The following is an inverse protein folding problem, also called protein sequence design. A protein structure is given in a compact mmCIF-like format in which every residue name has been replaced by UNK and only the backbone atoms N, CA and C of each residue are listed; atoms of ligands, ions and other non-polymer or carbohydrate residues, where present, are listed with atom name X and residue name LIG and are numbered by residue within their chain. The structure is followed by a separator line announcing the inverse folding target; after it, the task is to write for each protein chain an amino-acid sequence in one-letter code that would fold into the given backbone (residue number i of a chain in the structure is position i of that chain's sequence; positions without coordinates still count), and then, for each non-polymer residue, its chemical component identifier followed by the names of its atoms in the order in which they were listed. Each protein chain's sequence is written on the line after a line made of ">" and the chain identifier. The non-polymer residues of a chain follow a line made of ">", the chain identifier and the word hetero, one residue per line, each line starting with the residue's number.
data_IF_469298608407
#
_entry.id   IF_469298608407
#
_cell.length_a   1.000
_cell.length_b   1.000
_cell.length_c   1.000
_cell.angle_alpha   90.00
_cell.angle_beta   90.00
_cell.angle_gamma   90.00
#
_symmetry.space_group_name_H-M   'P 1'
#
loop_
_entity.id
_entity.type
_entity.pdbx_description
1 polymer ?
#
# COMPACT_ATOMS: atom_id res chain seq x y z
N UNK A 1 12.11 -71.11 -33.00
CA UNK A 1 12.35 -69.40 -33.01
C UNK A 1 11.51 -68.57 -31.98
N UNK A 2 12.04 -68.63 -31.10
CA UNK A 2 11.22 -68.18 -29.77
C UNK A 2 10.79 -66.50 -29.69
N UNK A 3 9.48 -66.40 -30.49
CA UNK A 3 9.09 -65.02 -29.93
C UNK A 3 8.87 -64.51 -28.40
N UNK A 4 9.98 -63.58 -28.25
CA UNK A 4 10.17 -63.16 -26.90
C UNK A 4 8.95 -61.49 -26.86
N UNK A 5 8.13 -61.32 -26.08
CA UNK A 5 7.38 -60.00 -25.79
C UNK A 5 7.72 -59.03 -24.94
N UNK A 6 8.46 -58.04 -25.37
CA UNK A 6 8.89 -57.06 -24.43
C UNK A 6 7.49 -56.21 -24.26
N UNK A 7 7.20 -56.01 -22.74
CA UNK A 7 6.42 -55.45 -22.03
C UNK A 7 7.08 -53.93 -21.80
N UNK A 8 7.04 -53.27 -22.47
CA UNK A 8 7.34 -51.41 -21.37
C UNK A 8 5.85 -50.80 -20.63
N UNK A 9 6.40 -50.85 -19.04
CA UNK A 9 5.47 -50.28 -18.48
C UNK A 9 6.30 -49.06 -18.36
N UNK A 10 5.90 -47.56 -19.08
CA UNK A 10 5.95 -46.28 -18.17
C UNK A 10 5.71 -46.07 -17.24
N UNK A 11 6.52 -46.02 -16.10
CA UNK A 11 5.62 -45.07 -14.66
C UNK A 11 6.28 -43.92 -15.50
N UNK A 12 4.97 -42.92 -15.33
CA UNK A 12 4.73 -41.44 -15.39
C UNK A 12 4.87 -40.71 -13.32
N UNK A 13 5.94 -40.77 -12.87
CA UNK A 13 6.65 -40.21 -11.57
C UNK A 13 5.50 -39.06 -12.01
N UNK A 14 4.12 -38.53 -11.41
CA UNK A 14 3.74 -37.25 -10.83
C UNK A 14 5.12 -36.77 -10.37
N UNK A 15 5.73 -35.67 -10.40
CA UNK A 15 6.44 -35.06 -10.09
C UNK A 15 5.50 -34.17 -8.87
N UNK A 16 5.30 -34.55 -7.36
CA UNK A 16 4.72 -33.21 -6.80
C UNK A 16 6.12 -32.03 -6.86
N UNK A 17 5.55 -30.73 -7.35
CA UNK A 17 6.00 -29.57 -6.80
C UNK A 17 5.69 -29.52 -5.55
N UNK A 18 6.70 -29.97 -4.68
CA UNK A 18 6.80 -28.97 -3.76
C UNK A 18 7.69 -27.99 -3.17
N UNK A 19 6.94 -26.62 -3.07
CA UNK A 19 7.59 -25.55 -2.86
C UNK A 19 8.41 -25.31 -1.52
N UNK A 20 9.48 -25.52 -2.36
CA UNK A 20 11.30 -25.49 -1.63
C UNK A 20 11.62 -24.25 -1.90
N UNK A 21 11.94 -23.51 -0.48
CA UNK A 21 12.33 -21.98 -0.45
C UNK A 21 13.62 -22.18 -1.00
N UNK A 22 13.85 -21.27 -2.05
CA UNK A 22 14.83 -21.74 -2.90
C UNK A 22 16.16 -20.80 -2.38
N UNK A 23 16.06 -19.60 -1.54
CA UNK A 23 16.62 -18.84 -0.75
C UNK A 23 15.84 -18.14 -0.07
N UNK A 24 16.37 -17.93 1.52
CA UNK A 24 15.99 -17.24 2.76
C UNK A 24 17.21 -15.87 2.84
N UNK A 25 17.15 -14.48 3.28
CA UNK A 25 18.04 -13.82 3.61
C UNK A 25 17.48 -13.18 4.93
N UNK A 26 17.98 -13.00 5.67
CA UNK A 26 17.97 -11.98 6.78
C UNK A 26 18.68 -10.26 6.60
N UNK A 27 17.51 -9.38 6.48
CA UNK A 27 18.43 -8.37 6.89
C UNK A 27 18.21 -7.69 7.92
N UNK A 28 18.94 -6.39 8.70
CA UNK A 28 18.65 -5.87 9.53
C UNK A 28 18.76 -6.14 11.18
N UNK A 29 19.60 -7.50 11.28
CA UNK A 29 19.91 -8.44 12.09
C UNK A 29 20.15 -7.72 13.62
N UNK A 30 21.02 -6.64 13.22
CA UNK A 30 21.82 -5.67 13.91
C UNK A 30 21.11 -4.66 14.68
N UNK A 31 19.59 -4.78 14.23
CA UNK A 31 18.22 -3.57 14.77
C UNK A 31 17.83 -4.89 15.53
N UNK A 32 16.94 -4.35 16.79
CA UNK A 32 15.65 -4.94 17.56
C UNK A 32 14.69 -5.58 16.85
N UNK A 33 14.68 -6.81 16.41
CA UNK A 33 13.62 -7.26 15.18
C UNK A 33 12.65 -7.40 15.78
N UNK A 34 12.57 -6.96 16.87
CA UNK A 34 11.02 -7.20 17.80
C UNK A 34 10.27 -6.39 17.83
N UNK A 35 10.29 -4.85 17.46
CA UNK A 35 9.73 -3.86 16.84
C UNK A 35 10.10 -3.62 15.57
N UNK A 36 9.97 -4.01 14.46
CA UNK A 36 10.40 -3.89 13.04
C UNK A 36 9.46 -4.95 12.31
N UNK A 37 8.36 -4.32 11.42
CA UNK A 37 7.99 -5.12 10.35
C UNK A 37 7.49 -4.62 8.86
N UNK A 38 7.93 -5.19 8.09
CA UNK A 38 7.47 -5.15 6.96
C UNK A 38 6.09 -4.93 6.47
N UNK A 39 5.67 -3.14 5.80
CA UNK A 39 3.96 -2.90 5.55
C UNK A 39 4.25 -3.14 4.38
N UNK A 40 5.13 -3.12 2.98
CA UNK A 40 4.70 -3.14 1.46
C UNK A 40 6.36 -3.40 0.95
N UNK A 41 6.12 -3.86 -0.28
CA UNK A 41 7.35 -4.27 -0.74
C UNK A 41 6.99 -4.30 -1.98
N UNK A 42 8.31 -3.62 -3.11
CA UNK A 42 8.16 -2.90 -4.16
C UNK A 42 9.38 -3.34 -5.16
N UNK A 43 9.29 -4.40 -6.31
CA UNK A 43 9.80 -4.52 -7.45
C UNK A 43 10.55 -3.75 -8.07
N UNK A 44 11.88 -3.42 -8.32
CA UNK A 44 12.19 -2.09 -9.11
C UNK A 44 12.25 -2.16 -10.29
N UNK A 45 12.64 -1.34 -11.06
CA UNK A 45 12.74 -1.77 -12.63
C UNK A 45 14.20 -2.08 -13.36
N UNK A 46 15.18 -1.84 -12.39
CA UNK A 46 16.47 -2.82 -11.59
C UNK A 46 16.55 -3.89 -11.78
N UNK A 47 15.31 -4.79 -11.32
CA UNK A 47 15.11 -5.98 -11.28
C UNK A 47 15.56 -6.00 -9.63
N UNK A 48 15.65 -5.30 -9.22
CA UNK A 48 15.75 -5.41 -7.34
C UNK A 48 14.70 -5.09 -6.72
N UNK A 49 14.25 -4.77 -5.71
CA UNK A 49 13.24 -4.70 -4.69
C UNK A 49 13.71 -3.60 -3.54
N UNK A 50 12.36 -3.00 -3.38
CA UNK A 50 12.38 -1.70 -1.62
C UNK A 50 11.51 -2.60 -1.19
N UNK A 51 11.77 -2.47 0.27
CA UNK A 51 10.75 -3.12 1.34
C UNK A 51 10.92 -1.71 2.10
N UNK A 52 9.76 -1.36 2.46
CA UNK A 52 8.86 -0.80 3.21
C UNK A 52 8.61 -0.97 4.37
N UNK A 53 8.72 -0.81 5.44
CA UNK A 53 8.75 -1.53 6.92
C UNK A 53 8.66 0.26 8.23
N UNK A 54 8.14 0.07 9.21
CA UNK A 54 8.15 0.45 10.40
C UNK A 54 8.81 0.16 11.50
N UNK A 55 9.31 0.43 12.30
CA UNK A 55 9.73 0.22 13.59
C UNK A 55 9.10 1.00 14.89
N UNK A 56 8.93 -0.03 15.66
CA UNK A 56 7.68 0.73 16.89
C UNK A 56 8.42 0.77 17.74
N UNK A 57 9.26 1.48 18.74
CA UNK A 57 9.51 1.73 20.06
C UNK A 57 8.03 2.03 21.06
N UNK A 58 8.38 1.91 22.38
CA UNK A 58 7.16 2.14 23.29
C UNK A 58 6.71 3.53 23.36
N UNK A 59 8.05 4.59 22.98
CA UNK A 59 7.13 6.20 22.53
C UNK A 59 7.12 6.72 21.29
N UNK A 60 8.27 5.78 20.24
CA UNK A 60 7.92 6.61 19.09
C UNK A 60 7.69 5.15 18.12
N UNK A 61 7.40 5.40 16.75
CA UNK A 61 7.57 4.59 15.47
C UNK A 61 8.60 5.54 14.51
N UNK A 62 8.87 4.75 13.69
CA UNK A 62 10.11 5.46 12.65
C UNK A 62 10.13 4.46 11.16
N UNK A 63 9.87 5.59 10.22
CA UNK A 63 9.80 4.13 8.70
C UNK A 63 10.93 4.12 8.21
N UNK A 64 11.20 2.90 7.60
CA UNK A 64 12.16 2.64 6.99
C UNK A 64 12.08 1.99 5.72
N UNK A 65 12.65 2.36 4.87
CA UNK A 65 13.32 1.89 3.53
C UNK A 65 14.51 0.38 3.26
N UNK A 66 14.22 -0.52 2.73
CA UNK A 66 15.61 -1.36 2.85
C UNK A 66 15.52 -1.65 1.21
N UNK A 67 16.81 -1.41 0.32
CA UNK A 67 16.61 -1.59 -0.97
C UNK A 67 17.73 -2.79 -0.79
N UNK A 68 17.41 -3.56 -1.67
CA UNK A 68 18.04 -4.91 -2.14
C UNK A 68 18.36 -5.35 -4.04
N UNK A 69 19.24 -5.84 -4.41
CA UNK A 69 19.50 -6.17 -5.68
C UNK A 69 18.83 -7.55 -6.31
N UNK A 70 18.25 -8.19 -7.40
CA UNK A 70 17.75 -8.93 -7.87
C UNK A 70 18.19 -10.53 -6.78
N UNK A 71 19.54 -10.48 -6.47
CA UNK A 71 20.44 -11.49 -5.93
C UNK A 71 19.78 -11.53 -4.70
N UNK A 72 18.97 -10.40 -3.91
CA UNK A 72 18.81 -10.04 -2.50
C UNK A 72 19.93 -9.36 -1.45
N UNK A 73 20.91 -9.22 -2.59
CA UNK A 73 22.40 -8.24 -1.93
C UNK A 73 21.41 -6.66 -1.06
N UNK A 74 21.70 -6.70 0.21
CA UNK A 74 21.53 -5.45 0.73
C UNK A 74 22.46 -4.19 0.00
N UNK A 75 21.73 -3.33 -0.17
CA UNK A 75 22.02 -2.19 -1.27
C UNK A 75 22.19 -0.70 -0.34
N UNK A 76 21.42 -0.68 0.16
CA UNK A 76 20.92 0.49 1.24
C UNK A 76 20.53 0.68 2.26
N UNK A 77 20.25 1.07 3.35
CA UNK A 77 19.14 1.48 4.38
C UNK A 77 18.75 3.09 4.84
N UNK A 78 17.65 3.33 4.41
CA UNK A 78 16.96 4.77 4.65
C UNK A 78 16.09 4.44 5.97
N UNK A 79 16.09 6.03 6.81
CA UNK A 79 14.94 6.20 7.59
C UNK A 79 14.10 7.71 6.90
N UNK A 80 12.95 7.49 6.57
CA UNK A 80 12.11 8.60 6.33
C UNK A 80 11.84 9.57 7.84
N UNK A 81 12.26 11.11 7.94
CA UNK A 81 11.96 12.04 8.72
C UNK A 81 10.81 12.13 8.93
N UNK A 82 9.78 12.44 10.19
CA UNK A 82 8.91 12.70 10.60
C UNK A 82 8.92 14.08 10.09
N UNK A 83 7.93 14.87 9.52
CA UNK A 83 7.25 16.05 9.31
C UNK A 83 6.81 17.50 10.04
N UNK A 84 5.79 16.73 10.74
CA UNK A 84 4.35 17.48 11.29
C UNK A 84 4.42 16.73 12.52
N UNK A 85 4.30 15.54 12.53
CA UNK A 85 3.76 15.14 13.53
C UNK A 85 4.63 14.12 14.55
N UNK A 86 4.66 13.30 15.38
CA UNK A 86 5.53 12.54 16.08
C UNK A 86 5.40 11.21 16.13
N UNK A 87 4.24 10.62 15.94
CA UNK A 87 3.53 9.24 15.79
C UNK A 87 3.59 9.03 14.37
N UNK A 88 4.21 8.28 13.67
CA UNK A 88 4.27 7.63 11.90
C UNK A 88 3.81 6.10 11.69
N UNK A 89 3.10 6.11 10.86
CA UNK A 89 2.81 4.79 10.06
C UNK A 89 3.10 5.13 8.70
N UNK A 90 3.83 4.03 8.46
CA UNK A 90 3.97 3.14 6.91
C UNK A 90 2.53 2.55 5.87
N UNK A 91 2.21 3.02 5.27
CA UNK A 91 1.32 2.77 4.07
C UNK A 91 1.37 2.24 2.81
N UNK A 92 2.60 2.81 2.06
CA UNK A 92 2.55 2.30 1.09
C UNK A 92 3.49 2.71 0.24
N UNK A 93 4.66 1.99 -0.95
CA UNK A 93 5.44 2.51 -1.39
C UNK A 93 5.30 1.79 -2.83
N UNK A 94 5.78 2.95 -3.90
CA UNK A 94 5.57 2.16 -5.61
C UNK A 94 6.58 3.18 -6.37
N UNK A 95 7.15 2.51 -6.95
CA UNK A 95 8.06 2.97 -7.92
C UNK A 95 7.48 3.99 -9.43
N UNK A 96 7.69 4.92 -9.67
CA UNK A 96 7.46 5.41 -10.64
C UNK A 96 8.40 5.19 -12.57
N UNK A 97 7.85 5.42 -13.33
CA UNK A 97 8.36 5.42 -14.66
C UNK A 97 9.37 5.63 -14.71
N UNK A 98 10.31 6.79 -14.07
CA UNK A 98 11.15 7.49 -14.38
C UNK A 98 12.22 7.23 -13.59
N UNK A 99 12.26 5.57 -12.61
CA UNK A 99 12.88 5.10 -11.79
C UNK A 99 13.48 5.71 -10.56
N UNK A 100 12.27 6.21 -9.65
CA UNK A 100 12.26 7.05 -8.53
C UNK A 100 11.05 5.94 -7.55
N UNK A 101 11.15 6.78 -6.33
CA UNK A 101 10.24 6.10 -5.00
C UNK A 101 9.09 6.76 -4.86
N UNK A 102 8.36 6.54 -4.52
CA UNK A 102 6.81 7.05 -3.82
C UNK A 102 6.23 6.69 -2.53
N UNK A 103 6.65 7.41 -1.65
CA UNK A 103 6.18 6.66 -0.13
C UNK A 103 5.05 7.36 0.12
N UNK A 104 3.88 7.09 0.86
CA UNK A 104 2.95 7.28 1.78
C UNK A 104 3.10 6.61 2.85
N UNK A 105 3.00 7.66 3.54
CA UNK A 105 2.94 7.36 4.89
C UNK A 105 1.68 8.19 6.24
N UNK A 106 1.57 8.01 7.63
CA UNK A 106 0.63 8.96 8.08
C UNK A 106 1.44 9.30 9.18
N UNK A 107 1.15 10.62 8.87
CA UNK A 107 1.58 11.56 10.48
C UNK A 107 0.64 11.18 11.87
N UNK A 108 0.70 11.41 12.74
CA UNK A 108 -0.25 12.33 13.84
C UNK A 108 0.17 12.29 15.30
N UNK A 109 -0.48 13.45 15.67
CA UNK A 109 -0.42 13.54 17.04
C UNK A 109 -0.85 12.98 18.26
N UNK A 110 -1.24 11.83 17.88
CA UNK A 110 -1.66 10.82 19.06
C UNK A 110 -1.61 9.51 18.46
N UNK A 111 -1.26 8.75 19.91
CA UNK A 111 -1.35 7.31 19.48
C UNK A 111 -2.47 6.56 19.82
N UNK A 112 -3.12 5.32 18.98
CA UNK A 112 -4.20 4.79 18.95
C UNK A 112 -4.42 3.93 20.56
N UNK A 113 -3.06 3.83 21.36
CA UNK A 113 -3.05 3.37 22.45
C UNK A 113 -3.29 4.37 23.75
N UNK A 114 -3.55 5.65 23.40
CA UNK A 114 -3.28 6.93 23.89
C UNK A 114 -5.10 6.99 23.98
N UNK A 115 -4.84 8.20 25.08
CA UNK A 115 -6.35 8.86 24.91
C UNK A 115 -6.75 10.04 23.98
N UNK A 116 -7.57 10.20 22.73
CA UNK A 116 -8.18 10.71 21.95
C UNK A 116 -9.02 11.72 22.21
N UNK A 117 -8.88 12.83 21.28
CA UNK A 117 -9.86 13.98 22.23
C UNK A 117 -9.27 14.89 20.79
N UNK A 118 -10.59 15.42 20.52
CA UNK A 118 -10.71 16.81 19.57
C UNK A 118 -9.69 17.53 19.20
N UNK A 119 -8.12 17.67 19.45
CA UNK A 119 -7.38 17.83 19.56
C UNK A 119 -6.04 16.93 18.39
N UNK A 120 -6.81 15.71 18.72
CA UNK A 120 -6.26 14.62 17.74
C UNK A 120 -6.20 14.78 15.74
N UNK A 121 -5.30 14.91 15.63
CA UNK A 121 -4.92 15.13 14.39
C UNK A 121 -4.05 14.06 13.78
N UNK A 122 -4.31 13.62 12.25
CA UNK A 122 -3.55 12.94 11.83
C UNK A 122 -3.29 13.74 10.26
N UNK A 123 -2.41 13.68 9.47
CA UNK A 123 -2.13 14.21 8.01
C UNK A 123 -1.65 12.50 7.16
N UNK A 124 -1.97 12.29 5.81
CA UNK A 124 -0.78 11.84 5.06
C UNK A 124 0.31 12.46 4.46
N UNK A 125 1.74 12.10 4.29
CA UNK A 125 2.93 12.69 4.15
C UNK A 125 2.95 11.79 2.84
N UNK A 126 3.34 12.32 1.49
CA UNK A 126 3.35 11.78 0.60
C UNK A 126 5.58 11.88 0.37
N UNK A 127 5.92 10.94 0.34
CA UNK A 127 7.63 11.66 -0.16
C UNK A 127 7.80 10.95 -1.58
N UNK A 128 8.41 12.04 -2.42
CA UNK A 128 8.91 11.38 -3.82
C UNK A 128 10.92 11.42 -3.35
N UNK A 129 11.16 10.46 -3.81
CA UNK A 129 12.60 9.97 -3.19
C UNK A 129 12.87 9.42 -5.19
N UNK A 130 14.69 9.63 -5.03
CA UNK A 130 15.41 8.82 -6.32
C UNK A 130 15.23 7.11 -5.79
N UNK A 131 15.91 6.53 -6.37
CA UNK A 131 16.41 5.43 -6.34
C UNK A 131 17.19 5.04 -5.15
N UNK A 132 18.25 6.26 -5.38
CA UNK A 132 19.36 6.05 -4.01
C UNK A 132 18.73 5.85 -3.24
N UNK A 133 17.21 6.77 -2.62
CA UNK A 133 16.10 7.21 -1.56
C UNK A 133 16.70 8.56 -1.17
N UNK A 134 16.81 9.04 -1.79
CA UNK A 134 17.07 10.59 -1.62
C UNK A 134 15.64 11.39 -1.71
N UNK A 135 15.47 12.11 -0.84
CA UNK A 135 13.89 12.72 -0.83
C UNK A 135 14.41 13.91 -1.97
N UNK A 136 13.50 13.69 -2.79
CA UNK A 136 13.38 15.08 -3.92
C UNK A 136 12.63 15.76 -3.57
N UNK A 137 10.92 15.50 -3.46
CA UNK A 137 10.47 16.23 -2.55
C UNK A 137 9.53 15.69 -1.39
N UNK A 138 8.94 16.43 -0.40
CA UNK A 138 7.61 15.85 0.44
C UNK A 138 6.37 17.11 0.46
N UNK A 139 5.40 16.42 0.57
CA UNK A 139 3.87 16.77 0.66
C UNK A 139 3.08 16.20 1.28
N UNK A 140 2.10 16.70 2.29
CA UNK A 140 1.08 16.97 3.30
C UNK A 140 -0.12 16.82 2.77
N UNK A 141 -0.96 16.22 3.18
CA UNK A 141 -2.61 15.99 2.94
C UNK A 141 -3.27 15.63 3.75
N UNK A 142 -4.55 16.59 4.17
CA UNK A 142 -5.57 16.07 4.82
C UNK A 142 -5.41 16.85 6.21
N UNK A 143 -6.68 17.48 6.74
CA UNK A 143 -6.45 17.94 7.94
C UNK A 143 -7.60 18.04 8.97
N UNK A 144 -8.96 17.62 8.29
CA UNK A 144 -10.38 17.74 8.56
C UNK A 144 -11.22 16.88 8.40
N UNK A 145 -11.07 15.79 7.15
CA UNK A 145 -11.89 14.70 7.07
C UNK A 145 -11.42 13.23 8.04
N UNK A 146 -10.80 13.23 8.71
CA UNK A 146 -10.68 12.32 9.29
C UNK A 146 -11.61 12.98 10.92
N UNK A 147 -12.38 11.76 11.51
CA UNK A 147 -12.73 11.70 12.69
C UNK A 147 -11.87 10.71 13.88
N UNK A 148 -10.63 11.47 14.66
CA UNK A 148 -10.17 10.76 15.17
C UNK A 148 -10.49 9.13 15.85
N UNK A 149 -11.43 9.07 16.46
CA UNK A 149 -11.84 8.07 16.66
C UNK A 149 -12.01 6.81 15.32
N UNK A 150 -12.41 6.97 14.28
CA UNK A 150 -12.56 5.89 12.96
C UNK A 150 -11.23 5.44 12.80
N UNK A 151 -9.39 6.05 13.16
CA UNK A 151 -8.30 5.53 12.94
C UNK A 151 -7.93 4.86 13.54
N UNK A 152 -8.20 4.52 15.60
CA UNK A 152 -8.02 3.70 15.52
C UNK A 152 -9.34 2.71 16.14
N UNK A 153 -10.20 2.54 15.42
CA UNK A 153 -11.53 1.82 15.79
C UNK A 153 -10.91 0.93 14.66
N UNK A 154 -11.11 1.55 13.86
CA UNK A 154 -11.01 0.33 12.45
C UNK A 154 -9.09 0.30 11.66
N UNK A 155 -8.52 0.41 12.38
CA UNK A 155 -6.97 -0.35 12.11
C UNK A 155 -6.18 -0.94 11.01
N UNK A 156 -7.22 -1.52 10.60
CA UNK A 156 -6.56 -2.87 9.65
C UNK A 156 -7.77 -3.30 8.55
N UNK A 157 -7.37 -3.46 7.26
CA UNK A 157 -6.75 -2.37 6.41
C UNK A 157 -6.70 -1.58 5.47
N UNK A 158 -7.72 -1.22 5.37
CA UNK A 158 -8.42 -0.50 4.43
C UNK A 158 -8.64 1.19 4.61
N UNK A 159 -7.34 2.05 5.47
CA UNK A 159 -7.70 2.92 5.61
C UNK A 159 -7.43 4.43 4.61
N UNK A 160 -5.84 4.21 4.02
CA UNK A 160 -4.92 4.94 3.26
C UNK A 160 -4.46 3.97 2.09
N UNK A 161 -4.30 4.50 0.89
CA UNK A 161 -3.45 3.64 0.45
C UNK A 161 -2.71 4.76 -0.95
N UNK A 162 -1.85 4.29 -2.08
CA UNK A 162 -1.33 5.42 -2.98
C UNK A 162 -0.95 4.01 -4.19
N UNK A 163 -1.24 4.72 -5.01
CA UNK A 163 -0.52 4.00 -6.18
C UNK A 163 0.21 5.06 -7.80
N UNK A 164 1.09 4.38 -7.60
CA UNK A 164 1.53 5.72 -9.22
C UNK A 164 0.89 4.79 -10.63
N UNK A 165 0.44 6.02 -11.44
CA UNK A 165 -0.47 5.99 -12.55
C UNK A 165 0.32 6.14 -13.67
N UNK A 166 0.38 5.20 -14.96
CA UNK A 166 0.63 5.00 -16.18
C UNK A 166 1.48 6.62 -16.61
N UNK A 167 1.07 7.88 -15.92
CA UNK A 167 1.61 8.79 -16.77
C UNK A 167 1.96 9.74 -15.41
N UNK A 168 2.55 9.00 -14.60
CA UNK A 168 3.58 9.28 -13.59
C UNK A 168 2.55 10.18 -12.36
N UNK A 169 1.47 10.48 -12.34
CA UNK A 169 0.24 11.22 -11.40
C UNK A 169 0.07 10.14 -10.56
N UNK A 170 0.17 10.50 -9.33
CA UNK A 170 -0.28 9.65 -8.04
C UNK A 170 -1.77 9.97 -8.26
N UNK A 171 -2.57 8.36 -7.16
CA UNK A 171 -3.66 8.70 -6.77
C UNK A 171 -3.48 8.23 -5.49
N UNK A 172 -3.92 8.90 -4.58
CA UNK A 172 -4.40 8.33 -3.33
C UNK A 172 -5.88 8.12 -3.06
N UNK A 173 -6.03 7.12 -2.24
CA UNK A 173 -7.50 7.05 -1.93
C UNK A 173 -7.24 6.42 -0.60
N UNK A 174 -8.56 5.95 -0.03
CA UNK A 174 -9.03 5.58 1.29
C UNK A 174 -10.82 5.52 1.70
N UNK A 175 -10.68 5.22 2.44
CA UNK A 175 -11.89 4.96 3.57
C UNK A 175 -12.34 5.94 4.64
N UNK A 176 -12.97 7.00 4.80
CA UNK A 176 -13.06 7.93 6.21
C UNK A 176 -14.69 7.92 6.22
N UNK A 177 -15.25 8.19 7.50
CA UNK A 177 -17.03 8.14 8.04
C UNK A 177 -16.64 9.45 8.04
N UNK A 178 -18.19 9.93 7.59
CA UNK A 178 -18.76 11.40 7.30
C UNK A 178 -20.22 11.31 8.15
N UNK A 179 -20.78 12.12 8.75
CA UNK A 179 -22.15 11.80 9.42
C UNK A 179 -22.70 10.60 9.88
N UNK A 180 -21.56 9.61 10.20
CA UNK A 180 -22.00 8.12 10.36
C UNK A 180 -21.67 7.00 9.31
N UNK A 181 -21.69 7.91 7.98
CA UNK A 181 -21.56 6.72 6.37
C UNK A 181 -19.77 6.61 6.47
N UNK A 182 -19.64 5.11 5.84
CA UNK A 182 -18.29 5.33 5.52
C UNK A 182 -18.40 5.65 4.06
N UNK A 183 -17.59 6.36 3.66
CA UNK A 183 -17.07 7.08 2.43
C UNK A 183 -15.25 7.01 1.78
N UNK A 184 -15.87 6.53 0.50
CA UNK A 184 -14.89 6.03 -0.13
C UNK A 184 -14.30 7.43 -0.99
N UNK A 185 -12.71 8.43 -0.45
CA UNK A 185 -11.98 8.92 -1.02
C UNK A 185 -10.93 8.43 -1.74
N UNK A 186 -11.06 9.56 -3.10
CA UNK A 186 -9.80 9.83 -4.47
C UNK A 186 -9.31 10.56 -4.36
N UNK A 187 -8.02 11.24 -4.26
CA UNK A 187 -7.33 12.50 -4.26
C UNK A 187 -6.25 11.81 -5.65
N UNK A 188 -6.45 13.10 -6.79
CA UNK A 188 -5.46 12.65 -7.98
C UNK A 188 -4.67 13.86 -7.92
N UNK A 189 -3.37 14.00 -7.75
CA UNK A 189 -1.98 14.82 -7.91
C UNK A 189 -1.41 14.92 -8.75
N UNK A 190 -0.39 15.64 -9.49
CA UNK A 190 0.31 15.80 -10.16
C UNK A 190 1.86 15.42 -9.85
N UNK A 191 2.79 15.23 -10.64
CA UNK A 191 3.93 14.62 -10.38
C UNK A 191 5.06 15.58 -9.78
N UNK A 192 4.77 16.66 -9.24
CA UNK A 192 4.89 17.87 -8.50
C UNK A 192 4.28 17.84 -7.43
N UNK A 193 3.32 16.95 -7.09
CA UNK A 193 2.23 17.07 -5.69
C UNK A 193 1.33 17.98 -5.71
N UNK A 194 0.94 19.05 -6.98
CA UNK A 194 -0.42 19.69 -6.58
C UNK A 194 -1.71 19.44 -7.59
N UNK A 195 -2.42 19.02 -6.32
CA UNK A 195 -3.97 18.31 -6.46
C UNK A 195 -4.38 18.82 -7.93
N UNK A 196 -4.51 18.08 -8.42
CA UNK A 196 -5.80 17.49 -10.26
C UNK A 196 -7.40 17.50 -9.55
N UNK A 197 -7.45 16.77 -8.76
CA UNK A 197 -8.83 16.40 -8.27
C UNK A 197 -9.40 15.73 -6.97
N UNK A 198 -10.17 16.09 -6.25
CA UNK A 198 -10.54 14.71 -4.83
C UNK A 198 -11.84 15.19 -5.17
N UNK A 199 -12.24 14.13 -4.62
CA UNK A 199 -13.91 12.99 -4.91
C UNK A 199 -14.23 12.00 -3.45
N UNK A 200 -15.15 12.40 -3.22
CA UNK A 200 -15.44 11.78 -2.19
C UNK A 200 -17.13 10.86 -3.14
N UNK A 201 -17.12 9.63 -2.56
CA UNK A 201 -17.87 8.29 -3.15
C UNK A 201 -18.71 7.95 -1.90
N UNK A 202 -20.34 7.45 -2.30
CA UNK A 202 -21.07 6.90 -1.41
C UNK A 202 -20.96 5.47 -1.60
N UNK A 203 -19.63 5.04 -1.70
CA UNK A 203 -19.26 3.65 -1.70
C UNK A 203 -18.98 3.24 -0.09
N UNK A 204 -19.02 2.12 0.17
CA UNK A 204 -18.45 1.91 1.71
C UNK A 204 -17.18 0.16 1.14
N UNK A 205 -16.73 -0.28 2.02
CA UNK A 205 -15.81 -1.00 1.98
C UNK A 205 -14.57 -0.99 0.56
N UNK A 206 -14.51 -0.15 -0.28
CA UNK A 206 -13.65 -0.24 -1.31
C UNK A 206 -12.26 -0.82 -0.89
N UNK A 207 -11.39 -1.82 -1.74
CA UNK A 207 -10.82 -2.64 -0.97
C UNK A 207 -9.79 -2.51 -1.80
N UNK A 208 -9.67 -2.58 -3.19
CA UNK A 208 -8.51 -2.36 -4.28
C UNK A 208 -8.90 -1.42 -5.39
N UNK A 209 -8.07 -0.72 -5.78
CA UNK A 209 -8.16 0.58 -7.11
C UNK A 209 -6.90 0.05 -8.22
N UNK A 210 -7.33 -0.14 -9.33
CA UNK A 210 -6.58 -0.03 -10.61
C UNK A 210 -6.86 0.64 -11.72
N UNK A 211 -6.20 1.39 -12.17
CA UNK A 211 -5.61 1.90 -13.00
C UNK A 211 -5.94 1.37 -14.48
N UNK A 212 -6.96 1.27 -15.53
CA UNK A 212 -7.34 0.83 -16.77
C UNK A 212 -6.59 1.61 -18.01
N UNK A 213 -7.55 1.33 -19.29
CA UNK A 213 -7.65 2.18 -20.07
C UNK A 213 -8.04 3.38 -20.20
N UNK A 214 -7.02 4.04 -20.80
CA UNK A 214 -7.45 5.87 -21.32
C UNK A 214 -7.72 6.64 -19.71
N UNK A 215 -7.10 5.39 -18.87
CA UNK A 215 -6.84 6.50 -17.27
C UNK A 215 -7.82 6.38 -16.56
N UNK A 216 -9.13 5.69 -16.99
CA UNK A 216 -10.08 5.43 -16.03
C UNK A 216 -10.10 4.18 -14.96
N UNK A 217 -10.62 4.52 -13.60
CA UNK A 217 -10.46 3.66 -12.54
C UNK A 217 -10.94 2.79 -12.48
N UNK A 218 -10.94 1.58 -11.72
CA UNK A 218 -11.74 0.62 -11.33
C UNK A 218 -11.64 0.25 -10.14
N UNK A 219 -12.61 0.13 -9.20
CA UNK A 219 -12.89 0.03 -7.97
C UNK A 219 -13.64 -1.25 -7.94
N UNK A 220 -12.61 -2.00 -6.52
CA UNK A 220 -13.95 -3.28 -5.88
C UNK A 220 -13.56 -3.19 -4.49
N UNK A 221 -14.70 -3.56 -4.35
CA UNK A 221 -15.19 -3.19 -2.65
C UNK A 221 -16.59 -4.39 -2.84
N UNK A 222 -17.26 -4.11 -1.55
CA UNK A 222 -18.26 -5.38 -0.77
C UNK A 222 -18.88 -4.64 0.40
N UNK A 223 -19.90 -4.77 0.74
CA UNK A 223 -20.38 -4.55 2.05
C UNK A 223 -21.09 -6.47 2.35
N UNK A 224 -20.41 -6.98 3.53
CA UNK A 224 -21.07 -7.97 4.39
C UNK A 224 -21.88 -7.81 5.36
N UNK A 225 -22.99 -8.43 6.07
CA UNK A 225 -23.04 -8.30 7.22
C UNK A 225 -22.97 -9.52 7.92
N UNK A 226 -22.74 -9.92 9.13
CA UNK A 226 -22.49 -11.94 9.66
C UNK A 226 -23.68 -12.43 9.49
N UNK A 227 -24.27 -13.19 8.68
CA UNK A 227 -25.34 -13.92 8.68
C UNK A 227 -26.12 -13.78 7.41
N UNK A 228 -25.66 -12.65 6.68
CA UNK A 228 -26.13 -12.03 4.74
C UNK A 228 -25.29 -12.35 3.92
N UNK A 229 -25.82 -12.70 2.73
CA UNK A 229 -24.91 -12.55 1.62
C UNK A 229 -24.23 -11.49 1.25
N UNK A 230 -22.84 -11.79 1.18
CA UNK A 230 -22.33 -10.24 0.73
C UNK A 230 -22.50 -9.91 -0.57
N UNK A 231 -22.52 -8.37 -0.67
CA UNK A 231 -22.18 -7.77 -2.17
C UNK A 231 -20.89 -7.62 -2.75
N UNK A 232 -20.77 -7.77 -3.51
CA UNK A 232 -19.10 -6.88 -4.47
C UNK A 232 -20.15 -6.27 -5.00
N UNK A 233 -18.93 -5.15 -5.42
CA UNK A 233 -19.38 -4.17 -6.58
C UNK A 233 -17.64 -4.04 -6.94
N UNK A 234 -18.41 -3.58 -8.25
CA UNK A 234 -17.32 -2.55 -9.28
C UNK A 234 -17.68 -1.41 -9.61
N UNK A 235 -16.69 -0.06 -9.00
CA UNK A 235 -17.63 0.86 -9.92
C UNK A 235 -16.26 1.32 -10.84
N UNK A 236 -16.52 2.08 -11.97
CA UNK A 236 -16.02 2.45 -12.96
C UNK A 236 -15.75 4.32 -12.62
N UNK A 237 -14.39 4.69 -12.49
CA UNK A 237 -14.94 5.96 -12.88
C UNK A 237 -13.75 6.93 -13.48
N UNK A 238 -14.04 7.96 -14.46
CA UNK A 238 -13.25 8.88 -15.60
C UNK A 238 -12.05 9.36 -14.74
N UNK A 239 -11.19 9.35 -15.90
CA UNK A 239 -10.10 10.55 -15.40
C UNK A 239 -9.83 11.87 -15.39
N UNK A 240 -11.57 12.19 -14.99
CA UNK A 240 -11.72 13.49 -14.32
C UNK A 240 -12.18 13.32 -12.83
N UNK A 241 -12.38 11.86 -12.67
CA UNK A 241 -12.86 11.86 -11.16
C UNK A 241 -14.37 11.98 -11.29
N UNK A 242 -15.66 11.38 -12.06
CA UNK A 242 -16.60 11.62 -11.94
C UNK A 242 -16.63 9.92 -11.96
N UNK A 243 -17.70 9.49 -11.58
CA UNK A 243 -18.13 7.76 -11.20
C UNK A 243 -18.88 7.99 -12.51
N UNK A 244 -18.75 6.96 -13.51
CA UNK A 244 -19.90 6.61 -14.49
C UNK A 244 -20.72 5.42 -14.61
N UNK A 245 -20.06 4.16 -13.88
CA UNK A 245 -20.82 3.19 -13.03
C UNK A 245 -20.64 2.42 -12.30
N UNK A 246 -21.91 2.08 -11.16
CA UNK A 246 -21.60 0.89 -10.31
C UNK A 246 -22.11 -0.38 -10.76
N UNK A 247 -22.06 -1.52 -10.51
CA UNK A 247 -22.28 -2.80 -10.78
C UNK A 247 -22.12 -3.89 -9.12
N UNK A 248 -23.36 -4.21 -8.92
CA UNK A 248 -23.11 -5.21 -8.08
C UNK A 248 -23.34 -6.74 -8.62
#
# INVERSE_FOLDING_TARGET
>A
MVKRIFLLILFSQVAFAQLDTLWTKNYLEELDSLTMYGESLQPTLDGGYVVLGQQSEVDQSSVLLMKANSDGEHLWTKSLPLTTYEYVDAISIDETSNSGLVVLTMESNFSCSGTVDSTSKAILVLFRLDMNGDTLWTRSYIQDYINYEDLCQYPYPFVFNGITLQNDNFLLFGCFYMYGQKKTWLKKINTVGDSLWENTYDMDDALDITEGQEGNLFITGGYGVQGSPATAYILKINPNGEQEWVQY
#
